data_IF_153040291656
#
_entry.id   IF_153040291656
#
_cell.length_a   1.000
_cell.length_b   1.000
_cell.length_c   1.000
_cell.angle_alpha   90.00
_cell.angle_beta   90.00
_cell.angle_gamma   90.00
#
_symmetry.space_group_name_H-M   'P 1'
#
loop_
_entity.id
_entity.type
_entity.pdbx_description
1 polymer ?
#
# COMPACT_ATOMS: atom_id res chain seq x y z
N UNK A 1 -35.41 -1.63 -9.73
CA UNK A 1 -34.77 -1.41 -8.77
C UNK A 1 -33.20 -1.96 -8.56
N UNK A 2 -32.85 -2.53 -9.68
CA UNK A 2 -31.38 -2.92 -9.57
C UNK A 2 -30.43 -1.57 -9.93
N UNK A 3 -30.55 -0.35 -10.58
CA UNK A 3 -29.37 0.64 -10.48
C UNK A 3 -29.48 0.76 -9.36
N UNK A 4 -30.06 1.16 -8.49
CA UNK A 4 -29.45 1.77 -7.40
C UNK A 4 -28.39 1.13 -6.30
N UNK A 5 -28.84 -0.13 -6.10
CA UNK A 5 -27.46 -1.31 -5.50
C UNK A 5 -26.64 -0.89 -6.11
N UNK A 6 -26.28 -1.18 -7.07
CA UNK A 6 -24.34 -0.71 -8.33
C UNK A 6 -23.78 0.35 -8.17
N UNK A 7 -24.66 1.06 -7.76
CA UNK A 7 -23.98 2.27 -7.19
C UNK A 7 -23.56 2.54 -6.12
N UNK A 8 -24.55 2.26 -5.02
CA UNK A 8 -23.83 1.94 -3.74
C UNK A 8 -22.79 0.70 -3.60
N UNK A 9 -22.85 -0.26 -3.90
CA UNK A 9 -21.13 -0.98 -4.03
C UNK A 9 -19.55 -0.61 -4.60
N UNK A 10 -20.41 0.04 -5.75
CA UNK A 10 -19.40 0.89 -6.57
C UNK A 10 -18.61 2.06 -5.70
N UNK A 11 -19.38 2.98 -4.88
CA UNK A 11 -18.97 3.91 -4.07
C UNK A 11 -18.41 3.27 -2.78
N UNK A 12 -18.75 2.23 -2.48
CA UNK A 12 -18.07 1.09 -0.85
C UNK A 12 -17.20 1.10 -1.31
N UNK A 13 -16.59 0.43 -2.51
CA UNK A 13 -15.22 0.14 -3.35
C UNK A 13 -14.21 1.05 -3.20
N UNK A 14 -14.89 2.44 -4.16
CA UNK A 14 -14.17 3.83 -4.21
C UNK A 14 -13.72 4.45 -2.91
N UNK A 15 -14.61 4.24 -2.04
CA UNK A 15 -14.26 4.72 -0.92
C UNK A 15 -13.58 3.76 0.11
N UNK A 16 -13.16 2.23 -0.11
CA UNK A 16 -12.66 1.65 0.26
C UNK A 16 -11.16 1.53 -0.47
N UNK A 17 -11.13 1.71 -1.67
CA UNK A 17 -9.80 1.83 -1.99
C UNK A 17 -8.87 3.18 -1.84
N UNK A 18 -9.92 4.79 -1.37
CA UNK A 18 -9.34 5.58 -1.36
C UNK A 18 -8.78 5.69 0.21
N UNK A 19 -9.11 4.76 1.13
CA UNK A 19 -8.71 4.35 2.46
C UNK A 19 -7.59 4.13 2.87
N UNK A 20 -6.95 3.59 1.24
CA UNK A 20 -5.59 2.68 1.04
C UNK A 20 -4.95 3.72 0.56
N UNK A 21 -5.10 4.51 0.28
CA UNK A 21 -4.00 5.69 -0.23
C UNK A 21 -3.26 6.30 0.23
N UNK A 22 -1.91 6.44 0.29
CA UNK A 22 -0.80 7.11 0.91
C UNK A 22 -1.06 8.71 1.28
N UNK A 23 -0.53 8.65 2.22
CA UNK A 23 -1.15 10.19 3.12
C UNK A 23 -0.75 11.21 2.05
N UNK A 24 0.48 11.39 1.38
CA UNK A 24 0.91 11.94 0.46
C UNK A 24 -0.06 12.30 -0.86
N UNK A 25 -0.37 11.09 -1.24
CA UNK A 25 -1.46 11.22 -2.11
C UNK A 25 -3.05 11.25 -1.82
N UNK A 26 -3.18 11.44 -0.71
CA UNK A 26 -4.69 12.06 -0.38
C UNK A 26 -4.38 13.47 -0.44
N UNK A 27 -3.17 14.12 0.65
CA UNK A 27 -3.12 15.67 0.16
C UNK A 27 -2.74 16.33 -1.05
N UNK A 28 -1.83 15.24 -2.16
CA UNK A 28 -2.30 15.96 -3.66
C UNK A 28 -3.42 15.56 -4.01
N UNK A 29 -4.54 15.03 -3.80
CA UNK A 29 -5.76 14.94 -4.17
C UNK A 29 -6.80 15.90 -3.73
N UNK A 30 -6.49 16.05 -2.55
CA UNK A 30 -7.54 17.27 -2.24
C UNK A 30 -6.89 18.90 -2.65
N UNK A 31 -5.71 18.81 -3.00
CA UNK A 31 -4.93 20.00 -3.28
C UNK A 31 -5.68 20.06 -4.49
N UNK A 32 -5.52 19.20 -5.49
CA UNK A 32 -6.03 18.92 -7.04
C UNK A 32 -7.67 19.72 -6.64
N UNK A 33 -8.42 18.60 -5.83
CA UNK A 33 -10.03 19.42 -5.46
C UNK A 33 -10.16 20.56 -5.70
N UNK A 34 -9.24 21.04 -4.70
CA UNK A 34 -9.11 22.67 -4.41
C UNK A 34 -9.03 23.37 -5.34
N UNK A 35 -8.00 23.00 -6.35
CA UNK A 35 -7.38 24.36 -7.48
C UNK A 35 -8.57 24.19 -8.64
N UNK A 36 -8.84 22.94 -8.58
CA UNK A 36 -10.10 22.29 -9.89
C UNK A 36 -11.88 23.47 -9.26
N UNK A 37 -11.58 23.92 -8.10
CA UNK A 37 -12.98 24.32 -7.37
C UNK A 37 -12.81 25.50 -7.95
N UNK A 38 -11.78 26.32 -7.69
CA UNK A 38 -11.07 27.63 -7.94
C UNK A 38 -10.94 28.15 -9.45
N UNK A 39 -10.28 27.41 -10.45
CA UNK A 39 -10.64 27.34 -11.86
C UNK A 39 -12.05 27.85 -12.16
N UNK A 40 -13.20 26.68 -11.46
CA UNK A 40 -14.44 26.48 -12.28
C UNK A 40 -15.21 28.05 -11.12
N UNK A 41 -14.52 28.25 -10.24
CA UNK A 41 -15.48 29.56 -9.68
C UNK A 41 -14.56 30.73 -10.46
N UNK A 42 -13.88 30.99 -10.50
CA UNK A 42 -13.04 31.69 -11.86
C UNK A 42 -13.97 31.71 -13.11
N UNK A 43 -13.95 30.70 -13.32
CA UNK A 43 -14.78 30.81 -14.57
C UNK A 43 -16.31 30.98 -14.65
N UNK A 44 -17.03 30.68 -13.78
CA UNK A 44 -18.34 31.14 -13.39
C UNK A 44 -18.54 32.49 -13.12
N UNK A 45 -17.42 33.29 -12.47
CA UNK A 45 -17.24 34.60 -12.35
C UNK A 45 -17.12 35.52 -13.87
N UNK A 46 -16.34 34.99 -14.50
CA UNK A 46 -15.85 35.58 -15.75
C UNK A 46 -17.00 35.68 -16.95
N UNK A 47 -18.15 34.39 -16.84
CA UNK A 47 -18.74 34.01 -17.46
C UNK A 47 -20.13 34.93 -17.18
N UNK A 48 -20.54 35.11 -15.95
CA UNK A 48 -21.71 36.49 -15.80
C UNK A 48 -21.26 37.51 -16.06
N UNK A 49 -20.27 37.65 -16.04
CA UNK A 49 -19.68 39.18 -16.98
C UNK A 49 -19.63 39.42 -18.60
N UNK A 50 -20.12 38.30 -19.15
CA UNK A 50 -20.29 38.33 -20.58
C UNK A 50 -21.91 39.11 -21.00
N UNK A 51 -21.62 40.30 -21.98
CA UNK A 51 -22.96 40.64 -22.22
C UNK A 51 -24.21 39.49 -23.04
N UNK A 52 -24.88 39.35 -23.01
CA UNK A 52 -25.99 38.47 -23.58
C UNK A 52 -26.35 39.31 -24.97
N UNK A 53 -25.97 38.71 -25.80
CA UNK A 53 -27.27 39.45 -27.54
C UNK A 53 -27.92 38.34 -27.65
N UNK A 54 -29.04 38.78 -28.33
CA UNK A 54 -30.27 38.20 -29.01
C UNK A 54 -30.32 38.44 -30.37
N UNK A 55 -30.08 36.87 -30.95
CA UNK A 55 -30.62 36.97 -32.69
C UNK A 55 -31.48 37.20 -33.24
N UNK A 56 -31.69 37.59 -34.34
CA UNK A 56 -32.94 38.07 -35.09
C UNK A 56 -33.86 36.56 -34.54
N UNK A 57 -33.32 35.11 -34.63
CA UNK A 57 -34.02 34.22 -34.65
C UNK A 57 -34.67 33.96 -32.72
N UNK A 58 -34.55 34.92 -31.98
CA UNK A 58 -34.63 35.31 -30.66
C UNK A 58 -33.83 34.01 -29.73
N UNK A 59 -32.95 33.39 -30.47
CA UNK A 59 -31.84 32.75 -29.33
C UNK A 59 -30.86 33.37 -29.04
N UNK A 60 -30.99 33.76 -27.35
CA UNK A 60 -30.07 34.44 -26.64
C UNK A 60 -28.14 33.42 -26.56
N UNK A 61 -27.48 34.62 -26.68
CA UNK A 61 -26.08 33.81 -26.63
C UNK A 61 -25.19 35.10 -26.47
N UNK A 62 -23.94 34.75 -25.66
CA UNK A 62 -22.99 35.34 -25.19
C UNK A 62 -21.64 35.17 -26.04
N UNK A 63 -21.50 36.22 -26.50
CA UNK A 63 -20.35 36.39 -27.72
C UNK A 63 -19.05 36.03 -26.92
N UNK A 64 -17.96 35.34 -27.38
CA UNK A 64 -16.95 34.67 -26.31
C UNK A 64 -17.06 34.02 -25.34
N UNK A 65 -18.00 33.14 -25.27
CA UNK A 65 -18.12 32.16 -24.35
C UNK A 65 -17.69 31.18 -24.76
N UNK A 66 -17.58 30.44 -25.84
CA UNK A 66 -16.27 29.49 -26.02
C UNK A 66 -14.91 29.77 -25.76
N UNK A 67 -14.75 30.73 -26.60
CA UNK A 67 -13.10 31.23 -25.71
C UNK A 67 -12.85 31.55 -24.88
N UNK A 68 -13.56 31.62 -23.73
CA UNK A 68 -13.71 31.77 -22.12
C UNK A 68 -13.93 30.50 -21.63
N UNK A 69 -14.58 29.53 -22.28
CA UNK A 69 -14.82 27.90 -21.60
C UNK A 69 -13.42 27.44 -21.78
N UNK A 70 -12.37 27.36 -23.03
CA UNK A 70 -11.53 27.25 -23.26
C UNK A 70 -10.40 27.65 -22.18
N UNK A 71 -9.85 28.71 -22.13
CA UNK A 71 -8.98 29.30 -21.93
C UNK A 71 -9.12 29.71 -20.78
N UNK A 72 -10.60 29.66 -19.85
CA UNK A 72 -10.45 30.05 -17.95
C UNK A 72 -10.60 28.54 -17.53
N UNK A 73 -11.63 27.35 -18.28
CA UNK A 73 -12.26 26.56 -17.70
C UNK A 73 -11.53 25.36 -18.32
N UNK A 74 -11.05 24.70 -19.23
CA UNK A 74 -10.44 23.72 -19.76
C UNK A 74 -8.91 23.37 -20.25
N UNK A 75 -8.31 24.80 -20.61
CA UNK A 75 -7.37 24.19 -20.30
C UNK A 75 -6.16 24.26 -19.09
N UNK A 76 -6.61 25.41 -18.43
CA UNK A 76 -6.28 25.26 -17.00
C UNK A 76 -6.67 24.03 -16.13
N UNK A 77 -7.70 23.26 -16.37
CA UNK A 77 -8.42 22.02 -15.99
C UNK A 77 -7.65 20.74 -16.59
N UNK A 78 -7.02 20.73 -17.48
CA UNK A 78 -5.92 19.47 -18.06
C UNK A 78 -4.69 20.14 -17.61
N UNK A 79 -3.96 21.33 -17.45
CA UNK A 79 -2.90 21.62 -16.78
C UNK A 79 -2.59 21.09 -15.71
N UNK A 80 -3.52 21.48 -14.70
CA UNK A 80 -3.82 21.04 -13.22
C UNK A 80 -3.51 19.55 -13.24
N UNK A 81 -5.01 18.89 -13.61
CA UNK A 81 -4.87 17.82 -13.82
C UNK A 81 -3.35 16.97 -13.80
N UNK A 82 -3.37 17.40 -15.20
CA UNK A 82 -1.06 16.72 -15.65
C UNK A 82 -0.39 16.45 -14.79
N UNK A 83 -0.33 18.41 -14.35
CA UNK A 83 0.67 18.42 -12.82
C UNK A 83 0.29 17.11 -12.30
N UNK A 84 -0.73 16.88 -11.59
CA UNK A 84 -1.09 16.00 -10.37
C UNK A 84 -0.42 14.18 -10.71
N UNK A 85 -0.73 14.25 -11.72
CA UNK A 85 -0.87 12.98 -12.50
C UNK A 85 0.91 13.17 -12.51
N UNK A 86 1.79 13.72 -13.00
CA UNK A 86 3.04 13.80 -12.96
C UNK A 86 3.72 13.69 -11.03
N UNK A 87 3.22 14.35 -10.21
CA UNK A 87 3.32 14.14 -8.87
C UNK A 87 2.96 12.88 -8.30
N UNK A 88 2.01 12.38 -8.86
CA UNK A 88 1.51 11.20 -7.99
C UNK A 88 2.37 10.25 -8.49
N UNK A 89 2.41 10.38 -9.89
CA UNK A 89 3.47 9.15 -10.52
C UNK A 89 5.32 9.38 -9.89
N UNK A 90 5.83 10.61 -9.20
CA UNK A 90 6.52 10.97 -9.21
C UNK A 90 6.79 10.77 -7.22
N UNK A 91 6.01 10.27 -6.36
CA UNK A 91 6.04 10.40 -5.03
C UNK A 91 5.47 8.43 -4.94
N UNK A 92 4.88 8.23 -6.54
CA UNK A 92 4.72 6.24 -5.83
C UNK A 92 6.10 5.64 -6.40
N UNK A 93 6.61 6.61 -7.56
CA UNK A 93 8.17 5.60 -7.63
C UNK A 93 9.12 5.95 -6.48
N UNK A 94 9.41 7.47 -6.21
CA UNK A 94 9.98 7.43 -4.43
C UNK A 94 9.62 6.45 -3.59
N UNK A 95 8.03 6.28 -3.34
CA UNK A 95 8.14 5.45 -2.35
C UNK A 95 8.70 3.77 -2.75
N UNK A 96 8.64 3.50 -4.12
CA UNK A 96 8.77 2.49 -3.96
C UNK A 96 10.15 1.73 -3.79
N UNK A 97 10.94 3.05 -4.69
CA UNK A 97 12.54 3.04 -4.23
C UNK A 97 12.99 3.18 -2.89
N UNK A 98 12.02 3.64 -1.77
CA UNK A 98 12.32 4.23 -0.37
C UNK A 98 12.07 2.34 0.04
N UNK A 99 10.85 2.16 -0.15
CA UNK A 99 10.57 0.42 0.47
C UNK A 99 11.45 -0.66 0.09
N UNK A 100 11.86 -0.22 -1.51
CA UNK A 100 12.82 -1.56 -1.70
C UNK A 100 14.65 -1.38 -0.77
N UNK A 101 15.23 -0.12 -0.67
CA UNK A 101 16.00 0.31 0.22
C UNK A 101 15.99 -0.23 1.38
N UNK A 102 14.65 -0.24 2.38
CA UNK A 102 14.29 -0.74 3.49
C UNK A 102 14.70 -2.25 3.48
N UNK A 103 13.47 -3.23 2.59
CA UNK A 103 13.74 -3.69 2.65
C UNK A 103 14.85 -4.50 2.41
N UNK A 104 15.99 -3.96 1.88
CA UNK A 104 17.65 -4.66 1.98
C UNK A 104 18.25 -4.18 3.21
N UNK A 105 18.04 -3.40 3.63
CA UNK A 105 18.57 -3.05 4.51
C UNK A 105 18.40 -4.12 5.80
N UNK A 106 17.19 -4.29 5.63
CA UNK A 106 16.79 -5.50 6.50
C UNK A 106 16.91 -6.93 6.60
N UNK A 107 16.85 -7.08 5.23
CA UNK A 107 17.71 -8.27 4.64
C UNK A 107 18.93 -8.67 4.88
N UNK A 108 19.68 -7.65 4.97
CA UNK A 108 21.26 -7.79 5.26
C UNK A 108 21.29 -7.67 6.53
N UNK A 109 20.24 -7.65 7.50
CA UNK A 109 20.56 -7.98 8.88
C UNK A 109 19.84 -9.26 9.41
N UNK A 110 19.01 -9.69 8.50
CA UNK A 110 18.39 -10.97 8.77
C UNK A 110 19.18 -12.44 8.78
N UNK A 111 19.18 -13.24 9.26
CA UNK A 111 20.06 -14.48 9.14
C UNK A 111 18.71 -15.20 7.97
N UNK A 112 18.88 -15.73 6.97
CA UNK A 112 18.21 -16.51 6.00
C UNK A 112 18.50 -17.83 6.11
N UNK A 113 17.52 -19.28 6.31
CA UNK A 113 17.71 -20.39 6.41
C UNK A 113 16.58 -21.32 5.85
N UNK A 114 17.05 -22.73 5.67
CA UNK A 114 15.72 -22.91 4.80
C UNK A 114 14.65 -23.90 6.01
N UNK A 115 13.61 -24.20 5.55
CA UNK A 115 12.71 -24.64 6.71
C UNK A 115 13.55 -26.14 7.05
N UNK A 116 13.88 -26.96 6.25
CA UNK A 116 14.87 -28.02 6.49
C UNK A 116 15.43 -28.15 7.03
N UNK A 117 16.39 -27.17 7.24
CA UNK A 117 17.79 -26.93 7.68
C UNK A 117 17.56 -26.52 9.01
N UNK A 118 16.52 -25.45 9.22
CA UNK A 118 15.93 -24.70 10.21
C UNK A 118 15.36 -26.23 11.76
N UNK A 119 14.42 -27.01 11.03
CA UNK A 119 14.14 -28.05 11.76
C UNK A 119 15.18 -29.03 12.18
N UNK A 120 16.22 -29.48 11.30
CA UNK A 120 17.19 -30.05 11.57
C UNK A 120 18.28 -29.81 12.72
N UNK A 121 18.92 -28.22 12.88
CA UNK A 121 19.56 -27.60 13.44
C UNK A 121 18.81 -27.93 14.97
N UNK A 122 19.23 -29.16 15.73
CA UNK A 122 19.43 -29.63 17.37
C UNK A 122 19.17 -27.77 18.12
N UNK A 123 19.00 -26.42 17.76
CA UNK A 123 18.70 -25.91 18.55
C UNK A 123 17.94 -25.34 19.33
N UNK A 124 16.70 -25.95 19.54
CA UNK A 124 14.91 -26.56 19.79
C UNK A 124 15.00 -27.92 20.71
N UNK A 125 15.76 -28.48 20.70
CA UNK A 125 15.91 -30.04 21.27
C UNK A 125 15.90 -29.75 22.49
N UNK A 126 16.75 -28.92 23.71
CA UNK A 126 16.97 -28.39 24.86
C UNK A 126 15.45 -27.94 25.62
N UNK A 127 14.27 -28.60 25.75
CA UNK A 127 13.47 -28.53 26.56
C UNK A 127 13.87 -27.54 28.11
N UNK A 128 14.55 -26.93 28.06
CA UNK A 128 14.98 -26.25 29.42
C UNK A 128 15.22 -24.73 28.52
N UNK A 129 14.34 -23.92 28.98
CA UNK A 129 14.18 -22.37 28.82
C UNK A 129 15.46 -21.29 28.05
N UNK A 130 14.87 -20.79 26.80
CA UNK A 130 15.78 -19.55 26.95
C UNK A 130 16.87 -19.37 25.96
N UNK A 131 17.89 -20.71 26.23
CA UNK A 131 18.99 -20.76 25.66
C UNK A 131 19.26 -20.86 24.25
N UNK A 132 19.00 -19.77 23.40
CA UNK A 132 19.38 -19.41 21.81
C UNK A 132 18.32 -19.02 21.11
N UNK A 133 16.91 -18.49 21.91
CA UNK A 133 15.62 -17.74 21.40
C UNK A 133 16.08 -16.57 21.91
N UNK A 134 15.42 -15.67 20.62
CA UNK A 134 15.07 -14.61 20.78
C UNK A 134 14.10 -13.55 20.45
N UNK A 135 13.75 -12.34 21.27
CA UNK A 135 12.71 -11.71 21.03
C UNK A 135 12.75 -10.57 19.63
N UNK A 136 11.66 -10.82 18.44
CA UNK A 136 12.48 -10.32 16.98
C UNK A 136 10.87 -10.17 16.39
N UNK A 137 10.93 -10.60 14.94
CA UNK A 137 10.30 -10.63 13.88
C UNK A 137 10.98 -12.01 12.77
N UNK A 138 10.29 -12.36 12.29
CA UNK A 138 10.34 -13.76 11.30
C UNK A 138 9.78 -13.60 9.73
N UNK A 139 10.03 -13.70 8.93
CA UNK A 139 9.45 -13.72 7.54
C UNK A 139 9.46 -14.97 7.00
N UNK A 140 8.44 -15.50 6.67
CA UNK A 140 8.63 -16.74 5.76
C UNK A 140 8.13 -16.37 4.50
N UNK A 141 9.32 -16.53 3.63
CA UNK A 141 8.95 -16.54 2.08
C UNK A 141 8.86 -17.67 1.53
N UNK A 142 7.53 -17.98 0.30
CA UNK A 142 7.60 -19.16 -0.43
C UNK A 142 8.01 -18.53 -1.66
N UNK A 143 9.06 -18.76 -1.84
CA UNK A 143 9.25 -18.77 -3.14
C UNK A 143 8.84 -19.16 -4.55
N UNK A 144 7.99 -20.14 -4.19
CA UNK A 144 7.17 -20.93 -5.45
C UNK A 144 6.06 -20.05 -5.88
N UNK A 145 5.29 -19.18 -4.78
CA UNK A 145 4.22 -18.47 -5.13
C UNK A 145 4.38 -16.95 -4.59
N UNK A 146 6.17 -16.88 -4.48
CA UNK A 146 6.15 -15.04 -3.93
C UNK A 146 5.31 -14.59 -3.00
N UNK A 147 4.74 -15.04 -2.40
CA UNK A 147 4.21 -14.53 -0.76
C UNK A 147 5.22 -14.98 0.35
N UNK A 148 4.70 -13.87 1.20
CA UNK A 148 5.48 -13.53 2.58
C UNK A 148 4.37 -13.65 3.60
N UNK A 149 4.69 -14.33 4.71
CA UNK A 149 4.48 -14.69 6.16
C UNK A 149 4.87 -13.37 7.15
N UNK A 150 4.62 -12.72 7.39
CA UNK A 150 5.64 -11.72 8.39
C UNK A 150 4.44 -11.99 9.93
N UNK A 151 5.56 -12.39 10.72
CA UNK A 151 4.84 -12.74 12.53
C UNK A 151 6.27 -12.15 13.22
N UNK A 152 5.59 -11.63 14.53
CA UNK A 152 6.82 -11.60 15.75
C UNK A 152 6.68 -12.80 16.73
N UNK A 153 7.27 -12.59 17.57
CA UNK A 153 7.65 -13.49 19.15
C UNK A 153 8.73 -12.98 20.37
N UNK A 154 8.42 -13.16 21.25
CA UNK A 154 9.51 -12.71 22.29
C UNK A 154 10.27 -14.44 21.86
N UNK A 155 9.65 -15.52 21.30
CA UNK A 155 9.76 -16.49 21.36
C UNK A 155 10.34 -16.69 19.99
N UNK A 156 11.20 -16.23 18.45
CA UNK A 156 10.96 -16.17 17.15
C UNK A 156 11.38 -17.64 16.77
N UNK A 157 12.32 -18.28 17.76
CA UNK A 157 12.58 -19.71 16.80
C UNK A 157 11.04 -20.44 17.40
N UNK A 158 10.89 -20.77 18.28
CA UNK A 158 9.72 -21.71 18.93
C UNK A 158 8.50 -21.36 17.81
N UNK A 159 8.66 -19.97 17.42
CA UNK A 159 7.74 -19.92 16.87
C UNK A 159 7.32 -20.19 15.02
N UNK A 160 8.50 -19.99 14.57
CA UNK A 160 8.66 -20.39 12.94
C UNK A 160 8.70 -21.91 13.42
N UNK A 161 9.08 -22.93 14.18
CA UNK A 161 9.39 -24.28 14.50
C UNK A 161 7.76 -24.31 14.59
N UNK A 162 6.17 -23.88 15.51
CA UNK A 162 4.99 -24.19 15.15
C UNK A 162 4.75 -23.74 13.97
N UNK A 163 4.91 -23.05 12.95
CA UNK A 163 4.62 -22.86 11.39
C UNK A 163 4.49 -23.81 10.86
N UNK A 164 6.01 -24.57 10.92
CA UNK A 164 6.53 -25.97 10.16
C UNK A 164 5.86 -26.98 10.63
N UNK A 165 5.34 -26.77 11.81
CA UNK A 165 4.92 -28.21 12.87
C UNK A 165 3.03 -28.22 12.35
N UNK A 166 2.36 -27.61 12.04
CA UNK A 166 1.02 -27.14 11.74
C UNK A 166 0.21 -26.27 12.84
N UNK A 167 1.33 -26.06 13.76
CA UNK A 167 0.45 -25.01 14.46
C UNK A 167 0.46 -23.65 14.34
N UNK A 168 0.79 -22.97 13.24
CA UNK A 168 1.16 -21.64 13.14
C UNK A 168 -0.31 -20.90 11.83
N UNK A 169 0.53 -20.49 10.80
CA UNK A 169 -0.26 -20.20 9.61
C UNK A 169 -0.40 -21.39 9.00
N UNK A 170 -2.19 -21.73 8.97
CA UNK A 170 -2.45 -23.15 7.64
C UNK A 170 -2.19 -22.97 6.18
N UNK A 171 -2.28 -21.99 6.05
CA UNK A 171 -1.80 -21.60 4.77
C UNK A 171 -0.78 -21.98 4.07
N UNK A 172 0.06 -21.05 4.96
CA UNK A 172 1.93 -21.53 4.52
C UNK A 172 2.26 -23.09 4.68
N UNK A 173 1.84 -24.06 6.13
CA UNK A 173 1.72 -24.68 6.73
C UNK A 173 1.59 -25.62 5.25
N UNK A 174 0.07 -25.53 4.76
CA UNK A 174 -0.14 -26.08 3.64
C UNK A 174 0.70 -26.33 2.56
N UNK A 175 1.01 -25.09 2.00
CA UNK A 175 1.86 -24.79 0.59
C UNK A 175 3.13 -25.35 0.75
N UNK A 176 3.77 -25.09 2.06
CA UNK A 176 4.98 -25.98 2.84
C UNK A 176 4.75 -27.25 2.26
N UNK A 177 3.74 -28.43 2.78
CA UNK A 177 3.52 -29.74 2.61
C UNK A 177 3.21 -29.97 1.45
N UNK A 178 2.76 -29.22 0.67
CA UNK A 178 2.95 -29.54 -1.05
C UNK A 178 3.77 -29.35 -1.94
N UNK A 179 5.24 -29.12 -1.17
CA UNK A 179 6.37 -28.85 -1.85
C UNK A 179 6.57 -27.86 -2.12
N UNK A 180 6.01 -26.23 -2.06
CA UNK A 180 6.48 -25.21 -2.01
C UNK A 180 7.64 -24.99 -1.54
N UNK A 181 8.81 -23.89 -2.04
CA UNK A 181 10.02 -23.91 -1.57
C UNK A 181 9.81 -22.42 -0.40
N UNK A 182 10.36 -22.28 0.55
CA UNK A 182 10.29 -21.61 1.94
C UNK A 182 11.75 -21.58 1.74
N UNK A 183 12.06 -20.11 2.55
CA UNK A 183 13.12 -19.23 2.67
C UNK A 183 12.28 -18.72 4.27
N UNK A 184 13.00 -18.49 5.52
CA UNK A 184 12.80 -18.02 6.81
C UNK A 184 13.80 -17.38 6.75
N UNK A 185 13.46 -16.36 6.98
CA UNK A 185 14.12 -15.10 7.59
C UNK A 185 13.97 -14.50 8.68
N UNK A 186 15.16 -14.01 9.74
CA UNK A 186 14.40 -13.58 11.03
C UNK A 186 15.65 -12.54 11.55
N UNK A 187 14.71 -11.37 12.31
CA UNK A 187 15.51 -10.41 12.70
C UNK A 187 15.39 -10.03 14.31
N UNK A 188 16.26 -10.05 15.19
CA UNK A 188 16.51 -9.73 16.53
C UNK A 188 15.59 -7.92 16.45
N UNK A 189 15.26 -8.16 17.44
CA UNK A 189 14.60 -6.68 17.95
C UNK A 189 16.13 -6.08 18.19
N UNK A 190 16.71 -6.53 18.91
CA UNK A 190 18.26 -5.80 19.23
C UNK A 190 18.79 -5.46 18.43
N UNK A 191 19.14 -6.41 16.97
CA UNK A 191 19.78 -5.75 15.60
C UNK A 191 19.38 -4.62 15.11
N UNK A 192 17.64 -5.17 14.94
CA UNK A 192 17.10 -4.55 14.04
C UNK A 192 17.11 -2.66 14.39
N UNK A 193 17.60 -2.09 15.60
CA UNK A 193 17.55 -0.77 15.84
C UNK A 193 15.99 -0.02 16.39
N UNK A 194 15.26 -1.08 16.23
CA UNK A 194 13.44 -0.85 17.02
C UNK A 194 13.75 -0.79 18.39
N UNK A 195 12.49 -0.02 19.14
CA UNK A 195 12.34 0.27 20.28
C UNK A 195 11.17 -1.29 20.27
N UNK A 196 10.14 -0.95 19.84
CA UNK A 196 8.90 -1.90 19.96
C UNK A 196 8.89 -2.69 18.75
N UNK A 197 8.32 -4.14 19.08
CA UNK A 197 8.13 -5.29 18.56
C UNK A 197 7.12 -5.04 17.36
N UNK A 198 6.11 -4.63 17.61
CA UNK A 198 4.84 -4.53 17.03
C UNK A 198 5.09 -3.21 15.93
N UNK A 199 6.08 -2.38 16.13
CA UNK A 199 6.60 -1.68 15.38
C UNK A 199 7.32 -1.67 14.10
N UNK A 200 8.30 -2.37 14.88
CA UNK A 200 9.20 -3.33 13.67
C UNK A 200 8.51 -4.03 13.15
N UNK A 201 7.39 -5.18 13.18
CA UNK A 201 6.75 -6.12 12.32
C UNK A 201 5.43 -4.94 12.03
N UNK A 202 4.78 -3.90 11.92
CA UNK A 202 3.97 -3.41 11.07
C UNK A 202 5.04 -3.02 9.68
N UNK A 203 6.55 -2.40 10.08
CA UNK A 203 7.28 -2.02 9.19
C UNK A 203 7.92 -3.02 8.28
N UNK A 204 7.95 -3.87 8.66
CA UNK A 204 8.67 -5.29 7.85
C UNK A 204 6.82 -5.85 6.96
N UNK A 205 6.09 -5.84 7.65
CA UNK A 205 4.43 -5.99 6.81
C UNK A 205 4.25 -5.37 5.57
N UNK A 206 4.64 -3.88 5.76
CA UNK A 206 4.39 -3.09 4.87
C UNK A 206 5.36 -2.94 3.42
N UNK A 207 6.38 -3.36 4.48
CA UNK A 207 8.00 -3.55 2.54
C UNK A 207 7.76 -4.66 2.61
N UNK A 208 7.06 -5.90 2.96
CA UNK A 208 6.96 -6.70 1.86
C UNK A 208 5.67 -7.01 1.46
N UNK A 209 4.85 -6.36 1.74
CA UNK A 209 3.54 -5.92 1.32
C UNK A 209 2.81 -7.48 1.86
N UNK A 210 2.89 -7.86 2.87
CA UNK A 210 2.42 -9.21 3.34
C UNK A 210 1.03 -9.33 3.79
N UNK A 211 0.22 -8.16 3.34
CA UNK A 211 -1.50 -8.30 3.71
C UNK A 211 -2.18 -8.61 2.34
N UNK A 212 -1.19 -7.80 1.48
CA UNK A 212 -1.93 -7.79 -0.02
C UNK A 212 -2.05 -8.60 -0.94
N UNK A 213 -0.56 -9.34 -0.99
CA UNK A 213 0.16 -10.72 -1.72
C UNK A 213 0.77 -11.60 -0.86
N UNK A 214 0.57 -11.56 0.69
CA UNK A 214 0.95 -13.00 1.44
C UNK A 214 -0.13 -13.13 2.08
N UNK A 215 0.53 -14.04 2.92
CA UNK A 215 -0.36 -14.92 3.89
C UNK A 215 -0.85 -13.98 5.37
N UNK A 216 -0.44 -12.48 5.66
CA UNK A 216 -1.38 -12.32 6.58
C UNK A 216 -2.50 -11.61 6.18
N UNK A 217 -3.42 -11.84 5.71
CA UNK A 217 -4.69 -11.86 5.43
C UNK A 217 -5.52 -11.80 6.22
N UNK A 218 -6.07 -11.07 7.11
CA UNK A 218 -7.51 -10.99 7.93
C UNK A 218 -8.88 -11.07 7.04
#
# INVERSE_FOLDING_TARGET
MSRLFINSYAFTQAAKSMSKWRKESQVLFCAWAVFMAVIFFRYTEEHMKLPIRVTRSMEAYRPGEDELLWNSLIIPMIVVTVIWMIAEFFFAHRAKVRNHNRMETLKSKSSDITPKEFLSKRMWVTGKGDKGDFTGVFVLHNLTKDKFFVGHSIHVLERVRQHFTGQGNGDAYADWKMGDKFVISTLSLVDSGYKDLNELEQEIIEVYDAREHGYNQK
#
